data_IF_679259152159
#
_entry.id   IF_679259152159
#
_cell.length_a   1.000
_cell.length_b   1.000
_cell.length_c   1.000
_cell.angle_alpha   90.00
_cell.angle_beta   90.00
_cell.angle_gamma   90.00
#
_symmetry.space_group_name_H-M   'P 1'
#
loop_
_entity.id
_entity.type
_entity.pdbx_description
1 polymer ?
#
# COMPACT_ATOMS: atom_id res chain seq x y z
N UNK A 1 -12.49 6.58 -12.29
CA UNK A 1 -14.02 5.97 -12.83
C UNK A 1 -14.84 6.53 -11.48
N UNK A 2 -16.05 6.28 -11.76
CA UNK A 2 -17.05 7.31 -11.00
C UNK A 2 -18.08 6.34 -10.60
N UNK A 3 -18.18 5.97 -9.08
CA UNK A 3 -19.02 4.98 -8.36
C UNK A 3 -20.92 5.18 -9.58
N UNK A 4 -21.87 4.50 -9.06
CA UNK A 4 -23.06 4.70 -9.12
C UNK A 4 -24.02 6.15 -8.80
N UNK A 5 -23.13 6.59 -7.77
CA UNK A 5 -23.83 7.14 -7.02
C UNK A 5 -22.47 8.66 -7.04
N UNK A 6 -21.76 9.05 -8.36
CA UNK A 6 -21.10 10.31 -8.72
C UNK A 6 -19.68 10.46 -8.13
N UNK A 7 -19.51 9.63 -7.09
CA UNK A 7 -18.32 9.55 -6.08
C UNK A 7 -16.70 8.85 -6.80
N UNK A 8 -15.90 9.73 -6.54
CA UNK A 8 -14.46 9.23 -7.37
C UNK A 8 -14.44 7.66 -6.58
N UNK A 9 -13.82 6.18 -7.07
CA UNK A 9 -13.56 5.03 -7.19
C UNK A 9 -11.46 5.87 -6.69
N UNK A 10 -11.25 5.45 -5.65
CA UNK A 10 -9.75 5.24 -5.04
C UNK A 10 -9.61 4.18 -5.35
N UNK A 11 -8.14 4.21 -6.47
CA UNK A 11 -7.64 2.94 -6.89
C UNK A 11 -6.21 2.23 -5.86
N UNK A 12 -6.28 1.50 -5.06
CA UNK A 12 -4.75 1.38 -4.17
C UNK A 12 -4.55 0.02 -4.97
N UNK A 13 -3.16 0.34 -4.91
CA UNK A 13 -2.31 -1.21 -5.08
C UNK A 13 -1.50 -1.62 -3.63
N UNK A 14 -1.67 -2.78 -3.21
CA UNK A 14 -1.40 -3.28 -1.96
C UNK A 14 -0.08 -4.08 -2.98
N UNK A 15 1.10 -3.89 -2.00
CA UNK A 15 2.43 -4.90 -2.52
C UNK A 15 2.30 -6.16 -0.84
N UNK A 16 2.34 -6.94 -1.74
CA UNK A 16 2.13 -8.06 -0.36
C UNK A 16 2.34 -9.60 -0.83
N UNK A 17 3.25 -10.29 -0.65
CA UNK A 17 3.44 -11.50 -0.83
C UNK A 17 2.71 -13.00 -0.50
N UNK A 18 2.11 -12.55 1.16
CA UNK A 18 1.37 -13.17 1.68
C UNK A 18 -0.02 -13.50 1.28
N UNK A 19 -0.38 -14.56 0.36
CA UNK A 19 -1.81 -14.64 -0.11
C UNK A 19 -2.59 -14.51 1.37
N UNK A 20 -2.32 -14.79 2.25
CA UNK A 20 -3.13 -14.72 4.13
C UNK A 20 -3.51 -13.19 4.23
N UNK A 21 -2.69 -12.35 4.00
CA UNK A 21 -1.99 -11.12 4.30
C UNK A 21 -3.11 -10.27 3.74
N UNK A 22 -2.96 -10.60 1.90
CA UNK A 22 -3.49 -9.58 0.95
C UNK A 22 -4.91 -9.57 0.63
N UNK A 23 -5.35 -11.23 1.16
CA UNK A 23 -6.53 -11.67 1.28
C UNK A 23 -7.62 -11.00 2.47
N UNK A 24 -7.05 -10.96 3.58
CA UNK A 24 -7.75 -9.90 4.41
C UNK A 24 -7.67 -9.12 4.37
N UNK A 25 -6.71 -8.06 3.75
CA UNK A 25 -6.55 -6.41 3.62
C UNK A 25 -7.78 -6.36 2.16
N UNK A 26 -7.92 -7.18 1.57
CA UNK A 26 -8.69 -7.25 -0.02
C UNK A 26 -10.43 -7.58 0.70
N UNK A 27 -10.52 -8.31 1.48
CA UNK A 27 -12.08 -8.36 2.22
C UNK A 27 -12.17 -7.40 3.10
N UNK A 28 -11.49 -6.34 4.01
CA UNK A 28 -11.35 -5.01 5.03
C UNK A 28 -12.03 -3.95 3.60
N UNK A 29 -11.17 -4.22 2.60
CA UNK A 29 -11.52 -3.01 1.53
C UNK A 29 -12.86 -3.35 0.86
N UNK A 30 -13.24 -4.68 0.75
CA UNK A 30 -14.74 -4.83 0.22
C UNK A 30 -15.90 -4.21 1.50
N UNK A 31 -15.32 -4.30 2.23
CA UNK A 31 -16.49 -4.24 3.60
C UNK A 31 -16.48 -2.55 3.74
N UNK A 32 -15.55 -1.99 3.44
CA UNK A 32 -15.77 -0.49 3.03
C UNK A 32 -16.81 0.35 2.00
N UNK A 33 -16.93 -0.92 0.87
CA UNK A 33 -17.72 -0.11 -0.10
C UNK A 33 -17.09 0.06 -1.58
N UNK A 34 -18.11 0.42 -2.21
CA UNK A 34 -17.61 0.19 -3.74
C UNK A 34 -17.16 1.76 -4.18
N UNK A 35 -16.29 2.47 -2.99
CA UNK A 35 -15.71 3.79 -3.29
C UNK A 35 -14.21 3.30 -3.68
N UNK A 36 -13.49 2.07 -3.22
CA UNK A 36 -12.05 1.73 -3.69
C UNK A 36 -12.18 0.54 -4.86
N UNK A 37 -11.18 1.05 -5.41
CA UNK A 37 -10.58 -0.84 -5.92
C UNK A 37 -9.39 -1.34 -5.55
N UNK A 38 -9.29 -2.70 -4.88
CA UNK A 38 -7.97 -2.96 -5.05
C UNK A 38 -6.81 -3.64 -6.12
N UNK A 39 -6.13 -3.59 -6.14
CA UNK A 39 -5.13 -4.68 -6.99
C UNK A 39 -3.64 -5.09 -5.81
N UNK A 40 -3.36 -6.15 -6.22
CA UNK A 40 -2.13 -7.07 -6.05
C UNK A 40 -0.91 -7.03 -6.47
N UNK A 41 -0.13 -6.66 -6.13
CA UNK A 41 1.35 -7.44 -6.19
C UNK A 41 1.92 -8.02 -5.34
N UNK A 42 2.37 -8.95 -5.46
CA UNK A 42 3.41 -9.97 -4.77
C UNK A 42 4.87 -9.58 -4.36
N UNK A 43 5.42 -8.70 -4.95
CA UNK A 43 7.10 -8.14 -4.65
C UNK A 43 7.00 -6.69 -5.00
N UNK A 44 7.56 -6.26 -4.67
CA UNK A 44 8.35 -4.49 -4.80
C UNK A 44 8.38 -4.12 -6.37
N UNK A 45 8.78 -5.00 -7.15
CA UNK A 45 9.01 -5.07 -8.69
C UNK A 45 7.80 -5.29 -9.18
N UNK A 46 7.08 -6.49 -9.15
CA UNK A 46 5.66 -6.38 -9.85
C UNK A 46 5.07 -4.85 -9.19
N UNK A 47 5.32 -4.41 -8.08
CA UNK A 47 4.40 -3.21 -7.80
C UNK A 47 4.85 -1.84 -8.91
N UNK A 48 6.12 -1.64 -9.03
CA UNK A 48 6.80 -0.73 -9.99
C UNK A 48 6.21 -0.81 -11.05
N UNK A 49 6.19 -2.36 -11.69
CA UNK A 49 5.82 -2.59 -13.22
C UNK A 49 4.42 -1.87 -13.36
N UNK A 50 3.44 -2.30 -12.39
CA UNK A 50 1.67 -2.13 -12.26
C UNK A 50 1.82 -0.33 -12.61
N UNK A 51 2.76 0.00 -11.74
CA UNK A 51 2.60 1.46 -11.30
C UNK A 51 3.28 2.27 -13.22
N UNK A 52 3.86 1.20 -13.67
CA UNK A 52 3.91 1.93 -15.17
C UNK A 52 3.04 1.86 -16.32
N UNK A 53 2.15 0.98 -15.96
CA UNK A 53 0.87 0.70 -16.88
C UNK A 53 -0.70 0.60 -16.39
N UNK A 54 -0.50 1.26 -14.81
CA UNK A 54 -2.16 1.24 -14.94
C UNK A 54 -1.63 2.77 -13.56
N UNK A 55 -3.06 3.64 -13.55
CA UNK A 55 -3.28 4.56 -12.75
C UNK A 55 -3.54 4.02 -11.55
N UNK A 56 -2.96 4.32 -10.82
CA UNK A 56 -2.50 3.79 -8.88
C UNK A 56 -2.97 5.46 -8.36
N UNK A 57 -3.83 5.40 -7.07
CA UNK A 57 -3.92 6.82 -6.32
C UNK A 57 -2.83 6.86 -5.20
N UNK A 58 -3.16 5.56 -4.47
CA UNK A 58 -2.22 5.45 -3.48
C UNK A 58 -1.47 3.65 -3.42
N UNK A 59 -0.96 4.08 -3.11
CA UNK A 59 0.38 2.30 -2.79
C UNK A 59 0.10 2.32 -1.06
N UNK A 60 0.13 0.80 -1.13
CA UNK A 60 0.21 -0.01 0.67
C UNK A 60 0.77 -0.60 -0.15
N UNK A 61 2.32 -0.43 0.93
CA UNK A 61 3.67 -1.32 0.69
C UNK A 61 4.04 -2.04 1.98
N UNK A 62 4.33 -3.21 1.96
CA UNK A 62 4.75 -4.04 3.52
C UNK A 62 6.18 -4.28 2.83
N UNK A 63 6.90 -3.53 3.94
CA UNK A 63 8.37 -3.45 3.96
C UNK A 63 8.70 -5.05 4.46
N UNK A 64 8.26 -5.93 4.70
CA UNK A 64 8.65 -7.30 5.10
C UNK A 64 8.86 -8.47 4.14
N UNK A 65 8.35 -7.88 2.96
CA UNK A 65 8.45 -8.38 1.92
C UNK A 65 10.46 -8.74 1.04
N UNK A 66 10.31 -10.19 0.72
CA UNK A 66 11.53 -10.26 0.78
C UNK A 66 12.71 -9.91 -0.33
N UNK A 67 11.95 -9.10 -1.33
CA UNK A 67 12.32 -8.22 -2.15
C UNK A 67 12.30 -6.79 -2.09
N UNK A 68 12.20 -6.43 -0.44
CA UNK A 68 12.29 -5.06 0.17
C UNK A 68 13.49 -4.99 0.81
N UNK A 69 14.26 -3.63 0.75
CA UNK A 69 15.44 -3.02 1.23
C UNK A 69 14.76 -1.73 1.98
N UNK A 70 14.07 -2.51 2.54
CA UNK A 70 13.37 -1.16 3.56
C UNK A 70 13.03 0.48 3.19
N UNK A 71 13.77 1.52 3.60
CA UNK A 71 13.70 2.66 3.05
C UNK A 71 14.15 2.92 1.70
N UNK A 72 15.15 2.02 1.36
CA UNK A 72 15.24 2.12 -0.23
C UNK A 72 14.51 1.76 -0.95
N UNK A 73 13.78 0.77 -0.57
CA UNK A 73 12.23 0.15 -1.24
C UNK A 73 11.39 1.92 -1.59
N UNK A 74 11.59 2.41 -0.47
CA UNK A 74 10.18 3.54 -0.73
C UNK A 74 11.34 4.28 -1.53
N UNK A 75 12.33 4.55 -1.43
CA UNK A 75 12.72 5.88 -2.41
C UNK A 75 12.84 5.40 -3.53
N UNK A 76 13.19 3.78 -4.38
CA UNK A 76 12.97 3.73 -6.05
C UNK A 76 11.54 3.83 -6.00
N UNK A 77 10.46 3.31 -5.26
CA UNK A 77 9.59 3.80 -5.40
C UNK A 77 8.76 4.72 -5.58
N UNK A 78 9.00 5.74 -4.78
CA UNK A 78 9.09 7.00 -5.00
C UNK A 78 9.75 7.76 -5.51
N UNK A 79 10.45 7.67 -7.18
CA UNK A 79 11.55 7.99 -7.36
C UNK A 79 10.95 7.38 -9.15
N UNK A 80 9.77 6.06 -8.84
CA UNK A 80 9.12 5.86 -10.18
C UNK A 80 7.63 6.44 -10.28
N UNK A 81 7.28 6.98 -8.86
CA UNK A 81 5.78 7.45 -9.04
C UNK A 81 5.83 8.79 -9.34
N UNK A 82 4.91 8.96 -10.01
CA UNK A 82 4.78 10.69 -10.22
C UNK A 82 3.66 11.58 -8.86
N UNK A 83 4.32 11.37 -7.55
CA UNK A 83 3.83 11.79 -6.26
C UNK A 83 2.54 11.42 -5.97
N UNK A 84 2.61 9.86 -6.35
CA UNK A 84 1.42 8.65 -5.54
C UNK A 84 1.82 8.93 -4.47
N UNK A 85 1.15 9.17 -3.38
CA UNK A 85 1.30 8.47 -1.91
C UNK A 85 1.24 7.12 -1.69
N UNK A 86 2.64 7.19 -0.84
CA UNK A 86 2.88 5.55 -0.52
C UNK A 86 2.87 5.69 1.05
N UNK A 87 1.64 4.61 1.50
CA UNK A 87 1.64 4.23 3.04
C UNK A 87 2.34 3.04 3.38
N UNK A 88 2.89 2.90 4.07
CA UNK A 88 3.87 1.54 4.68
C UNK A 88 2.73 0.88 5.79
N UNK A 89 2.92 -0.33 5.06
CA UNK A 89 2.31 -1.44 5.65
C UNK A 89 3.61 -2.06 6.88
N UNK A 90 3.86 -1.61 8.53
CA UNK A 90 4.73 -1.83 9.15
C UNK A 90 4.42 -2.81 10.66
N UNK A 91 5.11 -3.97 10.86
CA UNK A 91 4.71 -4.60 12.14
C UNK A 91 5.46 -4.00 13.58
N UNK A 92 5.13 -4.11 14.34
CA UNK A 92 5.27 -3.37 15.99
C UNK A 92 6.67 -3.13 16.13
N UNK A 93 7.31 -4.13 15.22
CA UNK A 93 9.09 -4.17 15.71
C UNK A 93 9.58 -3.44 14.62
N UNK A 94 9.16 -2.93 13.55
CA UNK A 94 9.82 -2.14 12.25
C UNK A 94 9.58 -0.70 12.16
N UNK A 95 9.23 -0.21 13.45
CA UNK A 95 8.68 1.24 13.81
C UNK A 95 10.26 2.18 13.61
N UNK A 96 11.20 1.74 13.67
CA UNK A 96 12.26 2.66 13.29
C UNK A 96 12.88 2.47 11.95
N UNK A 97 12.28 1.51 11.36
CA UNK A 97 12.76 1.71 9.62
C UNK A 97 11.26 2.44 8.99
N UNK A 98 9.96 2.41 9.17
CA UNK A 98 8.73 3.12 9.42
C UNK A 98 9.34 4.69 9.11
N UNK A 99 9.99 4.81 10.28
CA UNK A 99 10.57 6.35 10.53
C UNK A 99 11.87 7.01 9.53
N UNK A 100 12.22 5.98 9.50
CA UNK A 100 13.37 6.41 8.27
C UNK A 100 12.72 6.40 7.02
N UNK A 101 11.82 5.72 6.62
CA UNK A 101 11.14 5.76 5.54
C UNK A 101 10.04 6.74 5.08
N UNK A 102 9.87 7.32 6.26
CA UNK A 102 8.39 8.96 6.20
C UNK A 102 10.36 10.09 5.96
N UNK A 103 11.19 9.84 6.17
CA UNK A 103 12.35 10.70 6.16
C UNK A 103 12.61 10.97 4.46
N UNK A 104 12.46 9.30 3.79
CA UNK A 104 13.25 9.08 2.58
C UNK A 104 11.67 9.20 2.37
N UNK A 105 11.05 9.88 2.21
CA UNK A 105 9.28 10.20 1.01
C UNK A 105 8.57 9.74 1.18
N UNK A 106 8.59 8.46 2.02
CA UNK A 106 6.64 8.03 2.59
C UNK A 106 5.73 9.03 3.25
N UNK A 107 4.43 9.21 2.76
CA UNK A 107 3.43 10.46 3.43
C UNK A 107 2.95 9.78 4.69
N UNK A 108 3.22 8.35 4.97
CA UNK A 108 2.29 7.99 6.01
C UNK A 108 2.93 6.33 6.44
N UNK A 109 2.52 6.18 7.28
CA UNK A 109 2.80 4.53 7.28
C UNK A 109 1.69 3.81 9.02
N UNK A 110 1.10 2.69 8.53
CA UNK A 110 -0.06 1.81 9.54
C UNK A 110 1.12 0.96 9.83
N UNK A 111 0.48 0.47 11.43
CA UNK A 111 1.19 -0.60 12.06
C UNK A 111 -0.08 -1.50 11.62
N UNK A 112 0.52 -2.69 11.43
CA UNK A 112 -0.88 -4.18 10.75
C UNK A 112 -1.25 -4.31 11.91
N UNK A 113 -1.02 -4.61 13.27
CA UNK A 113 -1.59 -4.70 14.48
C UNK A 113 -2.85 -4.01 15.09
N UNK A 114 -2.29 -2.95 14.23
CA UNK A 114 -4.03 -1.57 14.32
C UNK A 114 -5.09 -1.73 13.15
N UNK A 115 -4.67 -2.65 12.50
CA UNK A 115 -6.00 -2.74 11.30
C UNK A 115 -6.73 -3.69 11.67
N UNK A 116 -6.59 -4.28 13.09
CA UNK A 116 -7.86 -4.77 13.91
C UNK A 116 -8.74 -3.86 13.88
N UNK A 117 -10.55 -4.21 13.35
CA UNK A 117 -11.40 -3.05 13.36
C UNK A 117 -11.94 -2.56 14.47
N UNK A 118 -10.98 -2.04 15.32
CA UNK A 118 -11.57 -0.94 16.72
C UNK A 118 -11.05 0.07 16.03
N UNK A 119 -11.11 0.55 14.90
CA UNK A 119 -11.73 2.25 14.54
C UNK A 119 -13.36 2.10 14.35
N UNK A 120 -13.59 2.01 15.71
CA UNK A 120 -14.98 2.84 16.43
C UNK A 120 -14.65 3.22 17.32
#
# INVERSE_FOLDING_TARGET
>A
MIDPQGVPVLRVLLVEDDPGQSRLITEIFEMYGSTMTLAVAGSVQAGIERLATTDVDVVLLDLSLPDSEGAETVRRMSASMRQIPVIILTGLDDTQIAIQAIRDGAQEYLIKGRMDGELL
#
